data_IF_934007944901
#
_entry.id   IF_934007944901
#
_cell.length_a   1.000
_cell.length_b   1.000
_cell.length_c   1.000
_cell.angle_alpha   90.00
_cell.angle_beta   90.00
_cell.angle_gamma   90.00
#
_symmetry.space_group_name_H-M   'P 1'
#
loop_
_entity.id
_entity.type
_entity.pdbx_description
1 polymer ?
#
# COMPACT_ATOMS: atom_id res chain seq x y z
N UNK A 1 7.26 -16.57 -2.37
CA UNK A 1 7.64 -15.92 -2.86
C UNK A 1 7.51 -14.34 -1.71
N UNK A 2 8.40 -13.79 -1.52
CA UNK A 2 7.94 -12.35 -0.84
C UNK A 2 8.25 -11.52 -1.72
N UNK A 3 7.84 -10.27 -1.12
CA UNK A 3 7.40 -9.05 -1.61
C UNK A 3 8.79 -8.54 -2.96
N UNK A 4 10.10 -8.37 -2.29
CA UNK A 4 11.08 -8.26 -2.90
C UNK A 4 11.55 -9.06 -3.96
N UNK A 5 11.13 -10.34 -4.14
CA UNK A 5 11.12 -11.46 -4.96
C UNK A 5 10.23 -11.22 -6.55
N UNK A 6 9.04 -10.63 -5.54
CA UNK A 6 7.94 -10.10 -6.84
C UNK A 6 8.14 -8.69 -7.49
N UNK A 7 8.97 -7.69 -6.99
CA UNK A 7 9.53 -6.29 -7.27
C UNK A 7 10.65 -6.98 -8.11
N UNK A 8 11.56 -7.86 -7.60
CA UNK A 8 12.61 -8.33 -9.32
C UNK A 8 12.13 -8.80 -10.51
N UNK A 9 10.86 -9.08 -10.23
CA UNK A 9 10.56 -10.33 -11.30
C UNK A 9 9.55 -9.53 -11.89
N UNK A 10 8.97 -8.34 -11.57
CA UNK A 10 8.25 -7.14 -12.35
C UNK A 10 8.84 -6.91 -13.03
N UNK A 11 8.63 -6.81 -14.35
CA UNK A 11 8.55 -6.11 -16.04
C UNK A 11 8.46 -4.39 -16.16
N UNK A 12 7.68 -3.86 -15.52
CA UNK A 12 6.88 -2.82 -15.57
C UNK A 12 7.54 -1.66 -14.99
N UNK A 13 7.65 -0.77 -15.24
CA UNK A 13 8.12 0.41 -14.96
C UNK A 13 7.64 1.22 -13.26
N UNK A 14 6.16 0.73 -13.62
CA UNK A 14 5.16 0.54 -12.53
C UNK A 14 4.83 -0.21 -11.88
N UNK A 15 5.00 -0.09 -10.16
CA UNK A 15 4.60 -1.20 -9.61
C UNK A 15 3.58 -0.98 -8.84
N UNK A 16 2.38 -1.66 -8.77
CA UNK A 16 1.29 -1.63 -8.25
C UNK A 16 1.14 -2.66 -6.74
N UNK A 17 1.19 -2.42 -5.52
CA UNK A 17 1.39 -3.34 -4.05
C UNK A 17 -0.33 -3.38 -3.81
N UNK A 18 -1.15 -4.51 -3.83
CA UNK A 18 -1.82 -4.97 -3.43
C UNK A 18 -1.62 -5.96 -2.09
N UNK A 19 -2.39 -6.13 -1.09
CA UNK A 19 -2.28 -7.41 -0.34
C UNK A 19 -3.93 -8.22 -0.42
N UNK A 20 -2.69 -9.50 -0.28
CA UNK A 20 -4.08 -10.78 -0.83
C UNK A 20 -5.18 -10.99 -0.12
N UNK A 21 -5.44 -10.13 1.09
CA UNK A 21 -6.69 -9.87 1.72
C UNK A 21 -7.90 -8.80 0.88
N UNK A 22 -7.06 -8.21 -0.06
CA UNK A 22 -8.00 -6.90 -0.77
C UNK A 22 -8.74 -7.47 -2.03
N UNK A 23 -9.59 -6.78 -2.06
CA UNK A 23 -10.39 -7.03 -3.51
C UNK A 23 -10.58 -6.18 -4.09
N UNK A 24 -9.59 -5.67 -5.31
CA UNK A 24 -9.62 -4.61 -6.20
C UNK A 24 -10.81 -4.53 -6.65
N UNK A 25 -10.99 -3.07 -6.90
CA UNK A 25 -12.17 -2.74 -8.29
C UNK A 25 -11.57 -3.30 -9.52
N UNK A 26 -12.81 -3.63 -10.66
CA UNK A 26 -12.13 -4.59 -12.18
C UNK A 26 -11.20 -3.14 -12.71
N UNK A 27 -11.28 -2.02 -12.37
CA UNK A 27 -10.40 -0.77 -13.02
C UNK A 27 -9.63 -0.65 -12.45
N UNK A 28 -8.75 -1.26 -11.52
CA UNK A 28 -7.78 -0.70 -10.66
C UNK A 28 -6.52 -0.41 -10.84
N UNK A 29 -6.35 -1.29 -12.31
CA UNK A 29 -4.66 -1.50 -12.26
C UNK A 29 -4.72 0.42 -13.62
N UNK A 30 -5.92 0.24 -14.15
CA UNK A 30 -6.22 1.43 -14.87
C UNK A 30 -6.30 2.65 -14.08
N UNK A 31 -6.82 2.78 -13.19
CA UNK A 31 -6.91 3.68 -12.36
C UNK A 31 -5.45 4.19 -11.75
N UNK A 32 -4.45 3.03 -11.15
CA UNK A 32 -3.36 3.57 -10.98
C UNK A 32 -2.53 3.84 -12.38
N UNK A 33 -2.85 3.60 -13.81
CA UNK A 33 -2.04 3.76 -14.65
C UNK A 33 -1.95 5.08 -14.64
N UNK A 34 -3.47 5.72 -14.75
CA UNK A 34 -3.74 6.83 -15.10
C UNK A 34 -3.20 8.08 -14.22
N UNK A 35 -3.26 7.43 -12.88
CA UNK A 35 -3.40 8.11 -11.26
C UNK A 35 -1.54 7.97 -11.58
N UNK A 36 -0.36 7.42 -12.40
CA UNK A 36 1.00 7.61 -12.27
C UNK A 36 1.44 8.98 -12.68
N UNK A 37 2.38 9.39 -12.38
CA UNK A 37 3.27 10.87 -12.07
C UNK A 37 4.80 10.58 -11.93
N UNK A 38 5.79 10.96 -12.60
CA UNK A 38 6.87 10.93 -12.17
C UNK A 38 6.88 12.03 -10.79
N UNK A 39 8.00 11.69 -10.08
CA UNK A 39 8.40 12.70 -8.32
C UNK A 39 6.97 12.32 -7.96
N UNK A 40 5.74 11.71 -7.91
CA UNK A 40 4.85 10.77 -7.43
C UNK A 40 4.66 9.82 -6.79
N UNK A 41 4.38 9.27 -5.48
CA UNK A 41 3.69 7.45 -5.50
C UNK A 41 2.36 7.86 -5.11
N UNK A 42 1.36 6.88 -5.57
CA UNK A 42 0.08 6.55 -5.53
C UNK A 42 -0.54 6.02 -4.13
N UNK A 43 -1.18 6.44 -3.57
CA UNK A 43 -2.25 5.70 -2.07
C UNK A 43 -3.21 5.95 -2.35
N UNK A 44 -3.90 4.76 -3.09
CA UNK A 44 -5.54 4.66 -2.70
C UNK A 44 -6.15 4.40 -1.19
N UNK A 45 -7.35 4.45 -1.48
CA UNK A 45 -7.78 4.12 -0.12
C UNK A 45 -8.86 2.46 0.14
N UNK A 46 -8.85 2.07 1.28
CA UNK A 46 -10.03 1.02 1.59
C UNK A 46 -10.69 0.98 2.10
N UNK A 47 -11.79 0.33 2.01
CA UNK A 47 -13.29 0.24 2.63
C UNK A 47 -12.86 -1.20 3.29
N UNK A 48 -13.99 -1.66 4.65
CA UNK A 48 -13.63 -2.48 4.91
C UNK A 48 -14.85 -3.54 4.68
N UNK A 49 -14.45 -4.98 4.83
CA UNK A 49 -15.62 -5.93 4.72
C UNK A 49 -15.85 -6.61 6.19
N UNK A 50 -16.96 -6.77 6.39
CA UNK A 50 -16.74 -7.55 8.06
C UNK A 50 -16.50 -8.29 8.19
N UNK A 51 -15.80 -9.37 8.91
CA UNK A 51 -15.36 -10.27 9.13
C UNK A 51 -16.53 -11.51 9.14
N UNK A 52 -17.48 -11.23 9.61
CA UNK A 52 -18.50 -12.47 9.01
C UNK A 52 -19.24 -12.81 8.20
N UNK A 53 -18.75 -12.00 6.95
CA UNK A 53 -19.69 -11.65 5.92
C UNK A 53 -18.65 -11.69 4.63
N UNK A 54 -17.00 -11.74 4.74
CA UNK A 54 -15.91 -12.30 4.09
C UNK A 54 -16.32 -13.23 2.96
N UNK A 55 -16.84 -14.20 3.32
CA UNK A 55 -16.97 -15.64 2.78
C UNK A 55 -17.71 -15.32 1.07
N UNK A 56 -19.30 -14.35 2.14
CA UNK A 56 -19.84 -14.24 1.05
C UNK A 56 -19.63 -12.95 0.03
N UNK A 57 -18.73 -12.31 0.30
CA UNK A 57 -17.97 -11.31 -0.12
C UNK A 57 -16.80 -11.79 -1.69
N UNK A 58 -16.51 -12.98 -0.93
CA UNK A 58 -15.24 -13.16 -1.79
C UNK A 58 -15.75 -14.54 -3.06
N UNK A 59 -16.79 -14.75 -3.17
CA UNK A 59 -17.38 -15.42 -3.60
C UNK A 59 -18.54 -14.96 -4.89
N UNK A 60 -18.25 -13.33 -4.84
CA UNK A 60 -19.25 -12.43 -5.47
C UNK A 60 -20.21 -12.64 -5.49
N UNK A 61 -20.90 -11.56 -6.10
CA UNK A 61 -22.97 -11.55 -6.89
C UNK A 61 -23.65 -10.48 -6.46
N UNK A 62 -22.99 -9.30 -5.53
CA UNK A 62 -24.00 -8.59 -5.15
C UNK A 62 -22.48 -6.95 -4.71
N UNK A 63 -22.56 -5.63 -5.64
CA UNK A 63 -22.20 -4.57 -5.45
C UNK A 63 -22.18 -4.00 -4.21
N UNK A 64 -20.70 -3.34 -3.94
CA UNK A 64 -20.21 -2.60 -2.56
C UNK A 64 -21.16 -1.55 -2.26
N UNK A 65 -22.02 -1.26 -2.73
CA UNK A 65 -23.22 -0.11 -2.17
C UNK A 65 -24.15 -1.15 -1.33
N UNK A 66 -24.76 -1.87 -2.08
CA UNK A 66 -25.87 -2.85 -1.09
C UNK A 66 -25.19 -3.54 0.10
N UNK A 67 -23.97 -3.70 -0.12
CA UNK A 67 -23.43 -4.58 1.30
C UNK A 67 -23.41 -3.14 2.31
N UNK A 68 -22.54 -2.29 2.14
CA UNK A 68 -22.99 -1.17 2.96
C UNK A 68 -24.11 -0.77 3.73
N UNK A 69 -24.97 -0.63 2.45
CA UNK A 69 -26.75 -0.17 3.24
C UNK A 69 -27.44 -1.68 4.11
N UNK A 70 -26.60 -2.86 4.08
CA UNK A 70 -26.78 -3.74 5.16
C UNK A 70 -26.13 -3.99 5.90
N UNK A 71 -25.21 -2.83 6.29
CA UNK A 71 -24.78 -2.67 7.45
C UNK A 71 -23.38 -3.66 7.49
N UNK A 72 -22.99 -4.32 5.94
CA UNK A 72 -22.03 -5.28 6.15
C UNK A 72 -20.58 -5.20 5.76
N UNK A 73 -20.32 -3.61 5.62
CA UNK A 73 -18.93 -3.38 5.01
C UNK A 73 -19.25 -1.72 5.88
N UNK A 74 -18.22 -1.49 5.67
CA UNK A 74 -17.97 0.02 6.62
C UNK A 74 -16.95 1.18 5.62
N UNK A 75 -17.11 2.60 5.28
CA UNK A 75 -16.06 3.05 4.66
C UNK A 75 -16.60 3.26 3.31
N UNK A 76 -17.95 3.97 3.10
CA UNK A 76 -18.14 4.01 1.69
C UNK A 76 -17.58 4.88 0.55
N UNK A 77 -17.32 6.39 1.19
CA UNK A 77 -16.36 7.31 0.80
C UNK A 77 -15.14 6.68 0.19
N UNK A 78 -14.24 5.40 0.69
CA UNK A 78 -13.23 4.82 0.00
C UNK A 78 -13.39 3.11 -0.82
N UNK A 79 -14.81 2.95 -0.63
CA UNK A 79 -15.06 2.10 -0.97
C UNK A 79 -15.59 1.82 -2.93
N UNK A 80 -16.48 3.18 -3.22
CA UNK A 80 -16.62 3.51 -4.24
C UNK A 80 -16.19 4.26 -5.70
N UNK A 81 -15.78 3.93 -6.59
CA UNK A 81 -15.28 4.24 -7.44
C UNK A 81 -16.28 5.88 -8.10
N UNK A 82 -15.46 6.89 -8.14
CA UNK A 82 -16.64 7.95 -8.47
C UNK A 82 -16.27 8.63 -10.20
N UNK A 83 -16.84 9.39 -10.60
CA UNK A 83 -16.81 9.35 -11.86
C UNK A 83 -14.97 10.35 -12.05
N UNK A 84 -14.77 11.19 -11.11
CA UNK A 84 -14.25 12.19 -10.75
C UNK A 84 -13.17 11.52 -9.86
N UNK A 85 -11.92 11.51 -9.87
CA UNK A 85 -11.26 11.31 -8.21
C UNK A 85 -11.30 13.02 -7.71
N UNK A 86 -11.19 12.51 -6.65
CA UNK A 86 -10.13 13.54 -5.22
C UNK A 86 -8.62 13.47 -5.21
N UNK A 87 -7.53 13.97 -5.43
CA UNK A 87 -6.55 13.65 -5.57
C UNK A 87 -5.83 14.94 -4.51
N UNK A 88 -5.24 14.55 -3.57
CA UNK A 88 -4.48 15.55 -2.54
C UNK A 88 -3.19 15.38 -2.55
N UNK A 89 -1.95 15.96 -2.68
CA UNK A 89 -0.82 16.04 -2.72
C UNK A 89 -0.48 16.34 -1.33
N UNK A 90 0.53 15.48 -0.61
CA UNK A 90 1.19 15.80 0.85
C UNK A 90 1.97 14.86 0.93
N UNK A 91 2.76 15.43 1.99
CA UNK A 91 3.98 14.32 2.87
C UNK A 91 3.78 14.23 4.01
N UNK A 92 2.45 13.57 4.38
CA UNK A 92 1.83 13.33 5.73
C UNK A 92 2.55 12.03 6.07
N UNK A 93 2.61 11.75 7.50
CA UNK A 93 3.88 11.13 7.76
C UNK A 93 2.71 9.91 8.26
N UNK A 94 1.46 10.27 8.84
CA UNK A 94 0.30 9.33 9.27
C UNK A 94 -0.68 8.78 7.88
N UNK A 95 -1.06 7.73 8.54
CA UNK A 95 -2.45 6.77 7.44
C UNK A 95 -1.45 6.66 6.12
N UNK A 96 -0.42 6.23 6.22
CA UNK A 96 0.51 5.33 5.46
C UNK A 96 -0.11 4.05 5.35
N UNK A 97 -0.36 3.51 4.19
CA UNK A 97 -0.69 1.87 4.05
C UNK A 97 -0.56 1.32 2.68
N UNK A 98 0.35 0.12 2.95
CA UNK A 98 0.94 -0.35 1.72
C UNK A 98 0.01 -1.31 1.13
N UNK A 99 -0.93 -1.92 1.55
CA UNK A 99 -1.68 -2.63 0.75
C UNK A 99 -2.82 -1.83 -0.60
N UNK A 100 -2.64 -0.57 -0.90
CA UNK A 100 -2.67 -0.06 -2.04
C UNK A 100 -1.78 0.87 -2.19
N UNK A 101 -0.87 0.71 -2.53
CA UNK A 101 0.54 1.69 -3.34
C UNK A 101 0.89 1.53 -4.82
N UNK A 102 1.15 2.52 -5.44
CA UNK A 102 1.41 2.53 -6.67
C UNK A 102 3.10 3.16 -6.61
N UNK A 103 3.97 2.88 -7.15
CA UNK A 103 5.45 3.47 -6.85
C UNK A 103 5.97 3.26 -8.38
N UNK A 104 6.73 4.20 -8.70
CA UNK A 104 7.75 3.60 -9.98
C UNK A 104 8.87 2.64 -9.44
N UNK A 105 9.38 1.87 -10.57
CA UNK A 105 10.30 0.70 -9.89
C UNK A 105 11.59 1.59 -9.55
N UNK A 106 11.96 2.21 -10.36
CA UNK A 106 13.39 3.60 -10.19
C UNK A 106 13.36 3.84 -8.33
N UNK A 107 11.88 4.39 -8.20
CA UNK A 107 12.21 5.11 -6.86
C UNK A 107 12.17 3.87 -5.88
N UNK A 108 11.62 2.79 -6.25
CA UNK A 108 11.45 1.42 -5.12
C UNK A 108 12.98 1.16 -4.97
N UNK A 109 13.80 0.81 -6.40
CA UNK A 109 15.39 0.35 -6.11
C UNK A 109 15.91 1.43 -5.23
N UNK A 110 15.50 2.81 -5.47
CA UNK A 110 16.46 3.93 -4.99
C UNK A 110 16.42 3.79 -3.32
N UNK A 111 15.20 3.28 -2.75
CA UNK A 111 15.25 3.44 -1.50
C UNK A 111 15.37 1.94 -0.97
N UNK A 112 15.57 1.19 -1.97
CA UNK A 112 15.94 -0.63 -1.20
C UNK A 112 14.71 -0.91 -1.55
N UNK A 113 13.37 -0.58 -1.48
CA UNK A 113 12.27 -1.51 -1.15
C UNK A 113 12.13 -1.64 0.09
N UNK A 114 11.16 -2.09 1.02
CA UNK A 114 10.84 -2.00 2.27
C UNK A 114 12.09 -3.01 3.08
N UNK A 115 11.88 -2.17 4.00
CA UNK A 115 13.08 -2.52 5.35
C UNK A 115 12.63 -3.98 5.86
N UNK A 116 13.68 -4.76 5.47
CA UNK A 116 13.59 -6.11 6.11
C UNK A 116 13.48 -6.39 7.89
N UNK A 117 14.29 -5.86 8.53
CA UNK A 117 14.31 -5.15 9.60
C UNK A 117 13.14 -4.85 10.67
N UNK A 118 12.40 -4.80 9.91
CA UNK A 118 10.95 -4.80 10.03
C UNK A 118 9.92 -5.56 10.60
N UNK A 119 10.08 -6.74 11.78
CA UNK A 119 9.50 -7.73 12.25
C UNK A 119 8.40 -7.67 12.42
N UNK A 120 7.51 -8.90 12.74
CA UNK A 120 5.96 -8.91 12.86
C UNK A 120 4.68 -7.64 11.89
N UNK A 121 3.88 -7.05 13.38
CA UNK A 121 3.29 -6.32 12.55
C UNK A 121 3.62 -4.92 12.96
N UNK A 122 3.94 -4.19 11.85
CA UNK A 122 3.36 -2.53 11.59
C UNK A 122 4.81 -1.96 11.59
N UNK A 123 4.31 -0.63 10.81
CA UNK A 123 5.01 0.28 11.01
C UNK A 123 5.85 0.55 9.40
N UNK A 124 6.30 -0.91 8.60
CA UNK A 124 6.51 -1.00 7.77
C UNK A 124 6.49 -0.13 6.63
N UNK A 125 5.34 -0.03 6.31
CA UNK A 125 4.60 0.66 5.03
C UNK A 125 4.99 2.23 5.27
N UNK A 126 4.77 2.80 6.66
CA UNK A 126 5.48 4.04 7.44
C UNK A 126 6.75 4.26 7.06
N UNK A 127 7.79 3.45 7.34
CA UNK A 127 8.70 3.17 6.45
C UNK A 127 8.80 3.58 5.22
N UNK A 128 8.64 2.92 4.39
CA UNK A 128 8.87 3.08 3.10
C UNK A 128 8.21 4.82 2.81
N UNK A 129 7.19 4.52 3.15
CA UNK A 129 6.55 6.22 2.78
C UNK A 129 7.47 6.96 3.39
N UNK A 130 8.26 7.14 4.36
CA UNK A 130 8.73 8.34 4.93
C UNK A 130 10.05 8.27 3.55
N UNK A 131 10.73 6.93 3.45
CA UNK A 131 11.89 7.02 2.50
C UNK A 131 11.22 7.70 1.06
N UNK A 132 10.57 7.25 1.09
CA UNK A 132 9.83 7.67 -0.15
C UNK A 132 10.16 9.62 -0.29
N UNK A 133 9.67 9.87 1.06
CA UNK A 133 9.87 11.77 1.09
C UNK A 133 10.79 12.10 1.35
N UNK A 134 12.32 11.48 1.87
CA UNK A 134 13.07 11.54 2.09
C UNK A 134 13.92 11.67 0.53
N UNK A 135 13.57 10.84 0.00
CA UNK A 135 14.07 10.71 -1.45
C UNK A 135 13.16 12.39 -2.58
N UNK A 136 12.14 13.05 -1.82
CA UNK A 136 11.95 13.90 -2.51
C UNK A 136 10.47 13.77 -3.02
N UNK A 137 9.94 12.81 -3.22
CA UNK A 137 8.61 12.39 -3.43
C UNK A 137 7.46 13.22 -2.79
N UNK A 138 6.53 13.37 -3.36
CA UNK A 138 5.21 13.74 -2.60
C UNK A 138 4.08 12.40 -2.98
N UNK A 139 3.45 12.18 -1.99
CA UNK A 139 2.04 11.19 -2.44
C UNK A 139 0.68 11.76 -2.52
N UNK A 140 0.73 11.20 -3.56
CA UNK A 140 -0.72 11.13 -4.34
C UNK A 140 -1.97 10.31 -3.63
N UNK A 141 -2.73 11.04 -2.30
CA UNK A 141 -3.57 10.15 -1.53
C UNK A 141 -4.99 10.50 -2.25
N UNK A 142 -5.34 9.23 -2.90
CA UNK A 142 -6.71 9.48 -4.00
C UNK A 142 -7.96 9.07 -3.58
N UNK A 143 -9.16 9.45 -3.78
CA UNK A 143 -9.96 8.95 -3.19
C UNK A 143 -10.73 9.13 -4.65
N UNK A 144 -11.78 7.60 -4.79
CA UNK A 144 -12.70 7.82 -5.79
C UNK A 144 -12.42 6.66 -7.17
N UNK A 145 -10.52 6.47 -6.98
CA UNK A 145 -10.12 5.62 -7.80
C UNK A 145 -8.91 4.66 -7.48
N UNK A 146 -8.53 3.52 -8.12
CA UNK A 146 -7.82 2.52 -7.08
C UNK A 146 -8.87 1.88 -5.99
N UNK A 147 -9.66 1.75 -5.92
CA UNK A 147 -10.51 0.93 -4.88
C UNK A 147 -10.28 0.05 -4.31
N UNK A 148 -9.97 -0.42 -3.44
CA UNK A 148 -10.19 -1.93 -2.80
C UNK A 148 -11.11 -2.04 -1.34
N UNK A 149 -11.15 -3.19 -1.60
CA UNK A 149 -11.96 -3.60 -0.08
C UNK A 149 -11.17 -4.52 0.39
N UNK A 150 -10.62 -4.13 1.82
CA UNK A 150 -9.69 -4.91 2.94
C UNK A 150 -11.31 -5.93 3.33
N UNK A 151 -10.69 -7.33 3.49
CA UNK A 151 -10.99 -8.60 3.85
C UNK A 151 -11.14 -8.76 5.32
N UNK A 152 -12.02 -8.27 6.10
CA UNK A 152 -11.25 -7.94 7.66
C UNK A 152 -11.15 -9.25 8.09
N UNK A 153 -9.91 -9.28 8.75
CA UNK A 153 -9.33 -10.89 9.39
C UNK A 153 -9.36 -10.58 10.94
N UNK A 154 -8.74 -11.62 11.63
CA UNK A 154 -8.16 -11.38 13.27
C UNK A 154 -7.16 -10.14 13.26
N UNK A 155 -6.31 -9.52 14.00
CA UNK A 155 -4.92 -9.02 14.30
C UNK A 155 -4.49 -9.74 14.41
N UNK A 156 -3.33 -10.02 13.82
CA UNK A 156 -1.80 -9.82 14.48
C UNK A 156 -1.02 -9.90 15.55
N UNK A 157 -0.41 -10.56 16.36
CA UNK A 157 0.19 -9.67 17.52
C UNK A 157 1.54 -8.70 17.29
N UNK A 158 1.02 -7.86 18.44
CA UNK A 158 1.86 -6.46 18.65
C UNK A 158 2.67 -6.36 18.95
N UNK A 159 3.33 -7.44 19.04
CA UNK A 159 4.60 -7.60 20.41
C UNK A 159 5.80 -6.79 20.24
N UNK A 160 6.36 -6.64 18.34
CA UNK A 160 7.13 -5.84 18.26
C UNK A 160 6.70 -4.59 17.55
N UNK A 161 5.73 -4.22 18.05
CA UNK A 161 5.34 -2.92 17.64
C UNK A 161 6.48 -1.64 18.73
N UNK A 162 6.95 -1.47 19.95
CA UNK A 162 7.99 -0.81 20.38
C UNK A 162 9.19 -0.43 19.61
N UNK A 163 9.99 -1.62 19.27
CA UNK A 163 10.60 -2.13 18.35
C UNK A 163 11.31 -1.03 17.17
N UNK A 164 9.67 -1.24 16.23
CA UNK A 164 9.47 -0.79 15.11
C UNK A 164 9.08 0.84 15.26
N UNK A 165 8.79 1.22 16.22
CA UNK A 165 8.52 2.53 16.61
C UNK A 165 10.02 3.60 16.84
N UNK A 166 11.07 2.35 17.60
CA UNK A 166 12.23 3.15 17.63
C UNK A 166 12.98 2.99 15.90
N UNK A 167 12.83 1.61 15.50
CA UNK A 167 13.50 1.99 14.01
C UNK A 167 13.11 3.28 13.44
N UNK A 168 11.69 3.27 13.33
CA UNK A 168 11.23 4.59 12.62
C UNK A 168 11.22 5.88 13.14
N UNK A 169 11.62 5.81 13.85
CA UNK A 169 12.11 7.35 14.71
C UNK A 169 12.89 7.62 14.40
N UNK A 170 14.29 6.46 14.08
CA UNK A 170 16.02 6.83 14.32
C UNK A 170 15.88 6.95 12.44
N UNK A 171 15.11 6.33 11.56
CA UNK A 171 14.83 6.54 10.05
C UNK A 171 14.44 8.00 10.15
N UNK A 172 13.71 8.64 10.54
CA UNK A 172 12.87 9.86 10.54
C UNK A 172 14.05 11.27 10.96
N UNK A 173 14.69 10.48 12.03
CA UNK A 173 15.75 11.41 12.76
C UNK A 173 17.12 11.52 11.66
N UNK A 174 17.71 10.59 11.05
CA UNK A 174 18.43 10.44 10.28
C UNK A 174 18.21 10.53 8.37
N UNK A 175 17.02 11.30 8.42
CA UNK A 175 16.33 11.31 7.41
C UNK A 175 17.11 10.16 6.18
N UNK A 176 17.30 8.61 6.59
CA UNK A 176 17.64 8.01 5.44
C UNK A 176 16.71 7.36 4.38
N UNK A 177 17.20 7.31 3.35
CA UNK A 177 16.72 7.46 1.97
C UNK A 177 16.92 5.83 1.66
N UNK A 178 17.64 5.13 1.91
CA UNK A 178 17.40 3.66 1.87
C UNK A 178 17.90 2.49 3.53
N UNK A 179 16.86 1.72 3.03
CA UNK A 179 16.95 0.92 3.90
C UNK A 179 18.23 -0.04 3.87
N UNK A 180 18.73 -0.37 5.00
CA UNK A 180 20.16 -1.55 4.71
C UNK A 180 19.80 -2.85 4.57
N UNK A 181 18.72 -3.35 4.96
CA UNK A 181 18.23 -4.92 4.37
C UNK A 181 16.30 -4.71 3.52
N UNK A 182 16.87 -4.83 2.45
CA UNK A 182 15.65 -4.50 1.33
C UNK A 182 16.12 -5.61 0.16
N UNK A 183 15.57 -4.91 -1.19
CA UNK A 183 15.31 -5.08 -2.32
C UNK A 183 17.25 -5.19 -3.11
N UNK A 184 17.75 -5.43 -2.52
CA UNK A 184 18.83 -5.54 -3.03
C UNK A 184 19.43 -6.49 -2.69
N UNK A 185 19.27 -7.16 -1.76
CA UNK A 185 19.87 -8.48 -1.61
C UNK A 185 19.03 -9.60 -1.67
N UNK A 186 18.06 -9.32 -2.61
CA UNK A 186 17.22 -10.09 -3.98
C UNK A 186 17.62 -10.15 -5.09
N UNK A 187 18.11 -9.12 -5.44
CA UNK A 187 18.80 -8.96 -6.99
C UNK A 187 20.11 -10.25 -6.78
N UNK A 188 19.59 -11.88 -7.32
CA UNK A 188 20.91 -12.55 -7.56
C UNK A 188 21.42 -11.77 -8.91
N UNK A 189 22.63 -11.87 -8.88
CA UNK A 189 23.34 -11.17 -10.50
C UNK A 189 22.95 -12.21 -11.26
N UNK A 190 21.98 -11.79 -12.68
CA UNK A 190 22.03 -12.31 -13.72
C UNK A 190 23.77 -11.91 -14.21
N UNK A 191 24.18 -12.77 -14.03
CA UNK A 191 25.26 -12.98 -14.93
C UNK A 191 24.90 -13.93 -16.08
#
# INVERSE_FOLDING_TARGET
MGIHGAITRASGDYVVLLDGDCVPHPRFVEDHAVLAEPGCWVQGRRSFINVTHVPDYATGGVGFISWWLRGRSSGLFKGIRWPVPWVRRDRGQRGIIGCNMGIWRSDLVSVNGFDEAFEGWGLEDSDLGNRLYHLGLDRKLVYGRAVIHHLNHRQISRDQLPQNQDRLRNMKEHKTVACALGLRGHVKGDE
#
